data_IF_483804278287
#
_entry.id   IF_483804278287
#
_cell.length_a   1.000
_cell.length_b   1.000
_cell.length_c   1.000
_cell.angle_alpha   90.00
_cell.angle_beta   90.00
_cell.angle_gamma   90.00
#
_symmetry.space_group_name_H-M   'P 1'
#
loop_
_entity.id
_entity.type
_entity.pdbx_description
1 polymer ?
#
# COMPACT_ATOMS: atom_id res chain seq x y z
N UNK A 1 -54.53 17.71 12.72
CA UNK A 1 -53.52 18.39 12.33
C UNK A 1 -52.45 18.55 12.70
N UNK A 2 -51.20 18.24 12.28
CA UNK A 2 -49.61 17.80 12.89
C UNK A 2 -49.28 18.04 11.15
N UNK A 3 -48.85 18.88 10.87
CA UNK A 3 -48.15 19.69 9.51
C UNK A 3 -46.74 19.14 9.64
N UNK A 4 -46.46 18.53 9.62
CA UNK A 4 -44.65 17.93 9.47
C UNK A 4 -43.68 19.38 8.24
N UNK A 5 -43.18 20.09 9.03
CA UNK A 5 -42.65 21.11 8.32
C UNK A 5 -41.35 20.16 7.53
N UNK A 6 -41.50 19.82 6.20
CA UNK A 6 -40.62 19.90 5.57
C UNK A 6 -39.95 21.18 5.56
N UNK A 7 -38.61 20.40 5.65
CA UNK A 7 -37.51 21.76 5.93
C UNK A 7 -37.13 22.27 4.38
N UNK A 8 -37.54 22.92 3.79
CA UNK A 8 -37.33 23.49 2.36
C UNK A 8 -36.07 23.70 2.28
N UNK A 9 -35.94 23.60 1.07
CA UNK A 9 -34.31 24.27 -0.17
C UNK A 9 -32.96 24.09 0.90
N UNK A 10 -32.56 22.84 0.62
CA UNK A 10 -30.76 22.72 0.60
C UNK A 10 -31.02 23.33 -0.98
N UNK A 11 -30.33 24.87 -0.58
CA UNK A 11 -29.67 25.69 -1.76
C UNK A 11 -28.80 24.55 -2.24
N UNK A 12 -28.46 24.75 -3.66
CA UNK A 12 -27.43 24.03 -4.15
C UNK A 12 -26.44 25.05 -4.18
N UNK A 13 -25.62 24.73 -2.80
CA UNK A 13 -24.10 25.72 -2.81
C UNK A 13 -23.14 24.89 -3.73
N UNK A 14 -22.25 25.86 -4.38
CA UNK A 14 -21.10 25.59 -5.20
C UNK A 14 -20.24 24.98 -4.64
N UNK A 15 -19.73 23.37 -5.46
CA UNK A 15 -18.99 22.08 -4.58
C UNK A 15 -17.52 22.96 -4.48
N UNK A 16 -17.16 23.83 -3.67
CA UNK A 16 -16.12 24.31 -3.14
C UNK A 16 -15.63 23.14 -2.08
N UNK A 17 -14.02 23.41 -2.22
CA UNK A 17 -13.15 22.46 -1.25
C UNK A 17 -13.68 22.74 0.30
N UNK A 18 -14.49 23.99 0.39
CA UNK A 18 -14.03 24.64 1.53
C UNK A 18 -15.15 24.08 2.31
N UNK A 19 -15.69 23.97 3.73
CA UNK A 19 -16.26 24.56 4.94
C UNK A 19 -16.99 25.65 4.57
N UNK A 20 -18.39 25.55 5.73
CA UNK A 20 -19.03 26.84 5.75
C UNK A 20 -18.65 28.18 6.06
N UNK A 21 -17.17 27.49 6.67
CA UNK A 21 -17.00 28.88 7.82
C UNK A 21 -15.77 29.94 6.99
N UNK A 22 -15.90 29.67 5.36
CA UNK A 22 -14.87 30.41 4.63
C UNK A 22 -15.56 31.52 4.12
N UNK A 23 -16.71 32.10 4.75
CA UNK A 23 -16.49 33.40 4.54
C UNK A 23 -15.57 35.01 5.55
N UNK A 24 -14.96 34.76 5.19
CA UNK A 24 -13.54 35.57 5.99
C UNK A 24 -12.57 36.30 5.46
N UNK A 25 -12.77 37.61 5.12
CA UNK A 25 -11.29 38.10 4.26
C UNK A 25 -11.27 38.57 3.20
N UNK A 26 -11.98 40.22 2.75
CA UNK A 26 -11.44 40.70 1.55
C UNK A 26 -9.86 40.92 0.81
N UNK A 27 -9.06 40.24 1.52
CA UNK A 27 -7.63 40.55 1.17
C UNK A 27 -7.71 40.12 -0.39
N UNK A 28 -7.72 40.51 -1.36
CA UNK A 28 -7.90 40.25 -2.43
C UNK A 28 -6.49 40.13 -3.46
N UNK A 29 -5.52 39.16 -2.90
CA UNK A 29 -4.04 39.09 -3.39
C UNK A 29 -4.12 37.00 -3.97
N UNK A 30 -4.98 36.51 -3.81
CA UNK A 30 -5.05 35.85 -4.46
C UNK A 30 -6.63 34.82 -4.79
N UNK A 31 -7.01 35.54 -5.32
CA UNK A 31 -8.18 34.88 -6.62
C UNK A 31 -8.24 33.94 -7.33
N UNK A 32 -6.52 33.16 -7.54
CA UNK A 32 -6.56 32.30 -8.91
C UNK A 32 -6.99 31.06 -8.09
N UNK A 33 -6.85 30.77 -6.92
CA UNK A 33 -6.46 29.08 -6.02
C UNK A 33 -8.19 29.19 -6.04
N UNK A 34 -9.31 29.67 -6.07
CA UNK A 34 -10.23 29.64 -5.77
C UNK A 34 -10.79 29.02 -7.45
N UNK A 35 -10.64 29.08 -8.21
CA UNK A 35 -10.84 29.57 -9.68
C UNK A 35 -12.06 27.61 -9.60
N UNK A 36 -12.61 27.59 -10.13
CA UNK A 36 -13.34 26.32 -10.23
C UNK A 36 -12.09 25.10 -11.51
N UNK A 37 -11.50 25.71 -12.03
CA UNK A 37 -10.70 24.96 -13.45
C UNK A 37 -9.14 24.98 -12.91
N UNK A 38 -9.17 25.59 -11.81
CA UNK A 38 -7.96 25.25 -10.84
C UNK A 38 -7.86 23.95 -10.02
N UNK A 39 -9.10 24.12 -9.54
CA UNK A 39 -9.03 22.33 -8.83
C UNK A 39 -9.25 21.82 -9.63
N UNK A 40 -10.03 21.47 -10.71
CA UNK A 40 -9.79 20.72 -12.03
C UNK A 40 -8.39 20.24 -12.22
N UNK A 41 -7.68 21.24 -12.50
CA UNK A 41 -6.27 20.99 -13.05
C UNK A 41 -5.79 20.63 -11.78
N UNK A 42 -5.65 20.72 -10.66
CA UNK A 42 -4.78 20.12 -9.35
C UNK A 42 -5.24 18.79 -9.17
N UNK A 43 -6.33 17.95 -9.73
CA UNK A 43 -7.06 16.76 -9.80
C UNK A 43 -6.28 16.10 -10.56
N UNK A 44 -6.42 16.24 -11.93
CA UNK A 44 -5.77 16.45 -13.33
C UNK A 44 -4.10 16.14 -13.05
N UNK A 45 -3.33 16.88 -12.17
CA UNK A 45 -2.46 16.89 -11.84
C UNK A 45 -1.93 15.57 -10.99
N UNK A 46 -2.98 15.41 -10.02
CA UNK A 46 -2.24 14.50 -9.15
C UNK A 46 -2.41 12.40 -10.19
N UNK A 47 -3.59 12.79 -10.67
CA UNK A 47 -3.37 11.59 -11.66
C UNK A 47 -2.12 11.31 -12.16
N UNK A 48 -1.56 12.89 -12.78
CA UNK A 48 -0.67 12.60 -13.66
C UNK A 48 0.74 12.24 -12.80
N UNK A 49 0.66 12.59 -11.01
CA UNK A 49 1.90 12.48 -10.79
C UNK A 49 2.07 11.41 -9.82
N UNK A 50 0.58 10.16 -10.01
CA UNK A 50 0.76 8.95 -9.95
C UNK A 50 1.21 8.19 -10.71
N UNK A 51 0.99 9.22 -12.20
CA UNK A 51 1.50 8.08 -13.56
C UNK A 51 2.95 8.03 -13.54
N UNK A 52 3.61 9.64 -13.52
CA UNK A 52 5.06 9.86 -13.22
C UNK A 52 5.41 8.85 -11.96
N UNK A 53 5.49 8.54 -11.08
CA UNK A 53 5.77 7.96 -10.34
C UNK A 53 5.69 6.40 -10.26
N UNK A 54 4.27 5.28 -11.05
CA UNK A 54 4.60 4.78 -11.97
C UNK A 54 5.30 4.17 -13.02
N UNK A 55 5.69 4.75 -13.80
CA UNK A 55 6.38 5.14 -14.40
C UNK A 55 8.44 5.29 -14.18
N UNK A 56 8.35 6.02 -12.82
CA UNK A 56 10.12 6.20 -12.31
C UNK A 56 10.33 4.86 -11.93
N UNK A 57 10.82 3.48 -12.51
CA UNK A 57 11.23 2.43 -12.45
C UNK A 57 12.71 2.31 -13.31
N UNK A 58 13.88 1.75 -12.58
CA UNK A 58 14.89 1.14 -13.27
C UNK A 58 14.64 0.92 -14.36
N UNK A 59 13.93 -0.76 -14.54
CA UNK A 59 13.80 -1.76 -15.44
C UNK A 59 13.18 -0.58 -16.32
N UNK A 60 12.06 0.13 -16.28
CA UNK A 60 11.53 1.38 -17.39
C UNK A 60 12.35 2.19 -18.05
N UNK A 61 13.49 2.74 -17.33
CA UNK A 61 14.40 3.83 -17.90
C UNK A 61 15.46 2.69 -18.47
N UNK A 62 15.32 1.68 -18.73
CA UNK A 62 16.46 0.75 -19.33
C UNK A 62 15.73 0.36 -20.60
N UNK A 63 14.65 0.03 -20.98
CA UNK A 63 13.58 -0.09 -21.94
C UNK A 63 13.20 0.84 -22.69
N UNK A 64 13.18 2.05 -22.18
CA UNK A 64 12.62 3.21 -22.46
C UNK A 64 13.34 4.63 -21.80
N UNK A 65 14.73 4.66 -22.03
CA UNK A 65 15.91 5.78 -21.93
C UNK A 65 15.30 7.82 -21.49
N UNK A 66 13.93 7.91 -22.63
CA UNK A 66 13.75 9.15 -22.83
C UNK A 66 12.87 9.45 -21.78
N UNK A 67 11.99 8.39 -21.04
CA UNK A 67 10.88 8.26 -20.27
C UNK A 67 11.93 8.89 -18.53
N UNK A 68 12.79 8.69 -18.49
CA UNK A 68 14.05 8.97 -17.46
C UNK A 68 13.32 10.61 -17.53
N UNK A 69 13.88 11.36 -18.17
CA UNK A 69 13.52 12.86 -18.54
C UNK A 69 12.19 13.48 -18.20
N UNK A 70 11.25 12.79 -19.07
CA UNK A 70 9.48 13.27 -19.28
C UNK A 70 9.49 12.90 -17.88
N UNK A 71 9.91 11.62 -17.32
CA UNK A 71 9.33 11.83 -15.94
C UNK A 71 9.77 13.04 -14.42
N UNK A 72 10.76 13.37 -14.70
CA UNK A 72 11.46 14.44 -14.49
C UNK A 72 11.32 15.40 -14.24
N UNK A 73 11.26 15.53 -15.52
CA UNK A 73 9.99 17.16 -16.07
C UNK A 73 8.53 17.26 -15.51
N UNK A 74 7.65 16.17 -15.90
CA UNK A 74 6.48 15.88 -15.30
C UNK A 74 6.65 16.15 -13.84
N UNK A 75 7.28 16.01 -12.59
CA UNK A 75 7.72 16.43 -11.41
C UNK A 75 7.86 17.64 -11.20
N UNK A 76 9.09 17.95 -12.34
CA UNK A 76 9.20 19.61 -11.64
C UNK A 76 8.26 20.07 -11.48
N UNK A 77 7.17 20.02 -12.60
CA UNK A 77 6.22 21.19 -13.09
C UNK A 77 5.51 21.13 -11.94
N UNK A 78 4.77 19.59 -11.74
CA UNK A 78 3.67 19.35 -10.35
C UNK A 78 4.43 19.73 -9.13
N UNK A 79 5.56 19.55 -8.77
CA UNK A 79 6.34 20.38 -7.42
C UNK A 79 6.21 21.61 -7.42
N UNK A 80 6.29 22.40 -8.92
CA UNK A 80 5.97 24.12 -8.76
C UNK A 80 5.11 24.11 -8.28
N UNK A 81 3.64 23.99 -9.24
CA UNK A 81 2.33 23.76 -9.23
C UNK A 81 1.80 23.37 -7.69
N UNK A 82 2.70 22.62 -7.05
CA UNK A 82 1.66 21.97 -5.77
C UNK A 82 2.55 22.81 -4.83
N UNK A 83 4.03 23.22 -4.89
CA UNK A 83 4.70 23.77 -3.64
C UNK A 83 3.64 25.69 -3.77
N UNK A 84 3.48 25.92 -5.08
CA UNK A 84 2.99 27.64 -5.10
C UNK A 84 1.31 27.59 -4.94
N UNK A 85 0.90 26.06 -5.09
CA UNK A 85 -0.72 26.26 -4.47
C UNK A 85 -0.44 26.37 -2.92
N UNK A 86 0.93 25.26 -1.98
CA UNK A 86 0.93 25.54 -0.76
C UNK A 86 1.35 26.58 -0.40
N UNK A 87 1.83 27.55 -0.61
CA UNK A 87 2.28 29.03 -0.06
C UNK A 87 1.36 29.87 -0.29
N UNK A 88 0.52 29.62 -1.39
CA UNK A 88 -0.43 30.80 -1.38
C UNK A 88 -1.60 30.58 -0.28
N UNK A 89 -1.74 28.82 -0.07
CA UNK A 89 -2.71 28.55 1.06
C UNK A 89 -2.02 29.06 2.28
N UNK A 90 -0.78 29.25 2.75
CA UNK A 90 -0.06 29.38 3.83
C UNK A 90 -0.15 30.94 3.89
N UNK A 91 -0.24 31.92 3.05
CA UNK A 91 -0.16 32.99 3.37
C UNK A 91 -1.46 33.66 3.19
N UNK A 92 -2.64 33.12 2.82
CA UNK A 92 -4.37 33.08 3.49
C UNK A 92 -4.76 32.64 4.44
N UNK A 93 -4.11 31.70 5.07
CA UNK A 93 -4.95 31.17 6.43
C UNK A 93 -4.09 31.20 7.59
N UNK A 94 -2.75 31.86 7.51
CA UNK A 94 -1.79 32.02 8.01
C UNK A 94 -1.24 30.53 8.61
N UNK A 95 -0.31 30.23 9.05
CA UNK A 95 0.69 29.03 9.31
C UNK A 95 0.19 28.45 10.76
N UNK A 96 -0.17 29.38 11.74
CA UNK A 96 -0.12 29.04 12.98
C UNK A 96 -1.01 29.93 14.09
N UNK A 97 -0.99 30.83 13.51
CA UNK A 97 -2.26 32.21 14.22
C UNK A 97 -3.30 31.99 13.32
N UNK A 98 -4.47 31.76 14.27
CA UNK A 98 -6.14 31.74 13.72
C UNK A 98 -6.77 30.43 13.62
N UNK A 99 -7.89 30.91 14.37
CA UNK A 99 -9.59 29.65 14.00
C UNK A 99 -8.57 28.60 13.06
N UNK A 100 -8.30 29.37 12.05
CA UNK A 100 -8.35 28.15 10.66
C UNK A 100 -6.94 28.11 9.83
N UNK A 101 -5.92 28.19 10.71
CA UNK A 101 -4.28 28.08 10.66
C UNK A 101 -4.22 26.70 9.30
N UNK A 102 -3.36 26.66 8.44
CA UNK A 102 -2.82 25.51 7.89
C UNK A 102 -2.57 24.64 8.47
N UNK A 103 -1.71 24.35 9.36
CA UNK A 103 -1.42 23.50 10.39
C UNK A 103 -2.86 22.62 11.30
N UNK A 104 -3.86 23.14 11.31
CA UNK A 104 -4.99 22.56 12.04
C UNK A 104 -5.74 21.83 11.08
N UNK A 105 -5.56 22.30 9.87
CA UNK A 105 -6.38 21.90 8.56
C UNK A 105 -5.94 20.41 8.46
N UNK A 106 -6.46 19.26 8.56
CA UNK A 106 -5.51 18.10 8.22
C UNK A 106 -5.00 17.58 7.14
N UNK A 107 -6.44 17.93 5.93
CA UNK A 107 -6.10 18.27 4.68
C UNK A 107 -4.87 18.91 4.45
N UNK A 108 -4.83 20.27 4.82
CA UNK A 108 -3.58 20.86 4.54
C UNK A 108 -2.57 20.38 4.86
N UNK A 109 -2.02 19.54 6.19
CA UNK A 109 -1.05 19.15 6.64
C UNK A 109 -0.84 17.94 5.49
N UNK A 110 -1.98 16.90 4.95
CA UNK A 110 -1.74 15.91 4.22
C UNK A 110 -0.71 16.61 2.81
N UNK A 111 -1.52 17.33 2.06
CA UNK A 111 -1.20 18.10 0.96
C UNK A 111 0.51 18.69 1.52
N UNK A 112 0.67 19.35 2.62
CA UNK A 112 1.85 19.86 2.76
C UNK A 112 2.98 18.89 2.98
N UNK A 113 2.54 17.12 3.37
CA UNK A 113 3.36 16.28 3.48
C UNK A 113 3.73 15.14 1.91
N UNK A 114 2.59 15.96 0.89
CA UNK A 114 2.91 15.40 -0.18
C UNK A 114 3.69 16.13 -1.11
N UNK A 115 3.80 17.44 -0.73
CA UNK A 115 4.61 18.27 -1.70
C UNK A 115 6.30 17.73 -0.87
N UNK A 116 6.27 17.63 0.31
CA UNK A 116 7.57 17.27 1.04
C UNK A 116 7.95 15.94 0.27
N UNK A 117 7.03 14.83 -0.09
CA UNK A 117 7.42 14.01 -0.68
C UNK A 117 7.97 14.19 -2.54
N UNK A 118 7.26 15.35 -2.97
CA UNK A 118 7.58 15.28 -3.86
C UNK A 118 8.88 16.11 -4.04
N UNK A 119 9.47 16.81 -3.86
CA UNK A 119 10.46 17.54 -3.09
C UNK A 119 11.65 16.55 -3.31
N UNK A 120 11.51 15.40 -1.79
CA UNK A 120 12.32 14.38 -1.57
C UNK A 120 12.76 13.18 -3.12
N UNK A 121 11.74 13.29 -3.64
CA UNK A 121 11.63 12.46 -5.11
C UNK A 121 12.53 13.08 -6.31
N UNK A 122 12.46 14.51 -6.16
CA UNK A 122 12.76 14.88 -7.02
C UNK A 122 14.17 15.29 -7.19
N UNK A 123 14.39 15.61 -5.56
CA UNK A 123 16.34 15.62 -5.43
C UNK A 123 16.89 14.26 -5.38
N UNK A 124 15.74 13.44 -5.27
CA UNK A 124 16.51 12.20 -5.37
C UNK A 124 16.80 11.78 -7.16
N UNK A 125 16.08 12.00 -7.68
CA UNK A 125 15.83 11.77 -8.89
C UNK A 125 17.32 12.67 -10.07
N UNK A 126 17.52 14.09 -9.07
CA UNK A 126 18.66 14.52 -9.94
C UNK A 126 19.76 13.86 -9.43
N UNK A 127 19.99 13.08 -8.60
CA UNK A 127 21.17 12.22 -7.86
C UNK A 127 21.38 11.06 -9.23
N UNK A 128 20.63 10.63 -9.32
CA UNK A 128 20.18 9.63 -10.26
C UNK A 128 20.37 9.46 -11.78
N UNK A 129 20.41 11.13 -12.25
CA UNK A 129 20.39 11.38 -13.20
C UNK A 129 22.29 11.67 -13.07
N UNK A 130 22.39 11.95 -12.70
CA UNK A 130 23.87 12.35 -12.03
C UNK A 130 24.88 11.32 -12.06
N UNK A 131 24.44 10.31 -11.80
CA UNK A 131 25.06 8.82 -11.53
C UNK A 131 25.78 8.82 -10.40
N UNK A 132 25.56 9.81 -9.52
CA UNK A 132 25.65 9.41 -8.06
C UNK A 132 25.47 8.58 -7.37
N UNK A 133 24.08 8.20 -7.62
CA UNK A 133 22.96 6.78 -6.37
C UNK A 133 22.88 6.13 -7.80
N UNK A 134 23.01 5.24 -7.66
CA UNK A 134 22.95 4.06 -8.21
C UNK A 134 21.23 3.66 -8.85
N UNK A 135 20.63 3.76 -9.48
CA UNK A 135 19.42 3.42 -9.76
C UNK A 135 18.45 2.40 -9.03
N UNK A 136 19.08 1.11 -8.80
CA UNK A 136 18.95 -0.20 -8.40
C UNK A 136 18.56 0.08 -6.84
N UNK A 137 19.28 0.84 -6.39
CA UNK A 137 18.96 1.19 -4.79
C UNK A 137 18.30 1.24 -4.04
N UNK A 138 17.90 0.64 -3.14
CA UNK A 138 16.50 0.97 -2.07
C UNK A 138 16.30 2.49 -1.85
N UNK A 139 17.12 3.64 -2.94
CA UNK A 139 16.44 4.80 -2.01
C UNK A 139 15.50 5.04 -3.00
N UNK A 140 15.02 4.19 -4.03
CA UNK A 140 13.81 4.64 -4.88
C UNK A 140 12.32 4.35 -3.91
N UNK A 141 12.48 3.63 -2.48
CA UNK A 141 11.68 3.59 -1.41
C UNK A 141 11.01 5.06 -0.74
N UNK A 142 11.88 5.92 -0.85
CA UNK A 142 11.54 7.33 -0.57
C UNK A 142 10.11 7.77 -1.33
N UNK A 143 10.13 7.43 -2.78
CA UNK A 143 8.96 7.49 -3.21
C UNK A 143 7.59 6.93 -2.94
N UNK A 144 7.70 5.21 -2.37
CA UNK A 144 6.81 5.35 -1.84
C UNK A 144 5.68 6.05 -0.89
N UNK A 145 5.07 7.04 -0.75
CA UNK A 145 4.54 7.53 -0.35
C UNK A 145 3.47 8.38 -1.24
N UNK A 146 4.39 8.51 -2.05
CA UNK A 146 3.84 9.04 -3.51
C UNK A 146 2.60 9.00 -4.15
N UNK A 147 2.41 7.87 -4.85
CA UNK A 147 0.95 7.55 -5.25
C UNK A 147 -0.31 7.98 -4.03
N UNK A 148 -0.31 7.71 -2.63
CA UNK A 148 -0.73 8.45 -1.94
C UNK A 148 -1.58 9.98 -2.20
N UNK A 149 -0.94 10.29 -2.95
CA UNK A 149 -1.43 12.12 -4.06
C UNK A 149 -3.03 11.79 -4.42
N UNK A 150 -2.99 10.54 -4.96
CA UNK A 150 -4.74 9.85 -5.55
C UNK A 150 -5.97 10.53 -4.64
N UNK A 151 -5.28 10.62 -3.36
CA UNK A 151 -6.30 10.59 -2.55
C UNK A 151 -6.88 12.47 -2.72
N UNK A 152 -6.20 12.68 -3.39
CA UNK A 152 -6.62 14.78 -3.78
C UNK A 152 -7.11 14.36 -4.94
N UNK A 153 -7.35 13.67 -6.18
CA UNK A 153 -8.24 13.48 -6.92
C UNK A 153 -9.71 12.95 -6.23
N UNK A 154 -9.75 11.85 -5.29
CA UNK A 154 -10.98 11.82 -5.16
C UNK A 154 -11.94 12.26 -3.79
N UNK A 155 -10.72 13.54 -3.29
CA UNK A 155 -11.37 14.19 -1.80
C UNK A 155 -12.68 14.61 -2.10
N UNK A 156 -12.85 15.54 -3.56
CA UNK A 156 -14.46 15.71 -3.65
C UNK A 156 -15.56 15.03 -3.29
N UNK A 157 -14.98 13.46 -3.73
CA UNK A 157 -16.52 12.49 -3.72
C UNK A 157 -17.00 12.15 -1.98
N UNK A 158 -16.14 12.60 -1.56
CA UNK A 158 -16.12 12.03 0.10
C UNK A 158 -16.94 13.20 0.68
N UNK A 159 -17.69 14.15 0.01
CA UNK A 159 -18.47 15.09 0.60
C UNK A 159 -19.91 13.97 0.67
N UNK A 160 -20.28 13.42 1.71
CA UNK A 160 -21.60 12.81 1.58
C UNK A 160 -22.65 13.89 2.11
N UNK A 161 -23.72 13.59 2.08
CA UNK A 161 -25.12 14.46 2.44
C UNK A 161 -25.41 14.51 3.90
N UNK A 162 -24.57 13.27 4.35
CA UNK A 162 -24.70 12.98 5.84
C UNK A 162 -23.83 13.83 6.62
N UNK A 163 -23.88 14.20 7.80
CA UNK A 163 -23.16 14.81 8.76
C UNK A 163 -22.40 13.68 9.41
N UNK A 164 -20.88 14.94 9.52
CA UNK A 164 -20.06 13.72 9.80
C UNK A 164 -20.23 12.97 10.89
N UNK A 165 -20.24 13.35 12.34
CA UNK A 165 -20.80 12.55 13.40
C UNK A 165 -22.02 11.53 12.91
N UNK A 166 -22.22 11.17 11.83
CA UNK A 166 -23.30 10.00 11.56
C UNK A 166 -22.15 8.74 11.19
N UNK A 167 -21.43 9.82 10.21
CA UNK A 167 -20.94 8.98 9.26
C UNK A 167 -19.56 7.77 10.61
N UNK A 168 -18.95 8.80 11.22
CA UNK A 168 -17.81 8.31 12.60
C UNK A 168 -19.02 7.15 13.58
N UNK A 169 -19.86 7.25 13.65
CA UNK A 169 -20.90 6.17 14.28
C UNK A 169 -21.34 5.05 13.81
N UNK A 170 -21.50 5.07 12.07
CA UNK A 170 -21.68 4.13 11.12
C UNK A 170 -20.06 3.30 11.18
N UNK A 171 -19.25 3.90 10.93
CA UNK A 171 -17.48 3.31 10.76
C UNK A 171 -17.11 3.00 11.96
N UNK A 172 -17.46 3.46 13.39
CA UNK A 172 -17.18 2.87 14.42
C UNK A 172 -18.00 1.65 14.70
N UNK A 173 -18.92 1.45 14.60
CA UNK A 173 -20.58 0.38 14.63
C UNK A 173 -20.11 -0.91 13.57
N UNK A 174 -19.47 -0.29 12.42
CA UNK A 174 -19.08 -1.31 11.58
C UNK A 174 -17.29 -2.02 11.80
N UNK A 175 -16.82 -0.81 12.50
CA UNK A 175 -15.25 -1.03 13.03
C UNK A 175 -15.35 -2.43 14.20
N UNK A 176 -16.29 -1.80 14.98
CA UNK A 176 -16.07 -2.66 16.40
C UNK A 176 -16.91 -4.41 16.08
N UNK A 177 -18.05 -4.38 14.63
CA UNK A 177 -18.40 -5.50 14.31
C UNK A 177 -17.04 -6.37 13.39
N UNK A 178 -16.84 -5.86 12.26
CA UNK A 178 -15.28 -6.31 11.97
C UNK A 178 -14.32 -6.49 13.16
N UNK A 179 -14.06 -6.14 13.93
CA UNK A 179 -12.70 -6.67 15.23
C UNK A 179 -13.43 -7.67 15.73
N UNK A 180 -14.95 -7.88 15.95
CA UNK A 180 -15.21 -9.10 16.99
C UNK A 180 -15.43 -10.02 15.74
N UNK A 181 -15.51 -10.20 14.74
CA UNK A 181 -15.45 -11.18 13.60
C UNK A 181 -13.76 -11.69 13.49
N UNK A 182 -12.72 -10.15 12.90
CA UNK A 182 -11.43 -10.90 13.25
C UNK A 182 -10.87 -11.35 14.39
N UNK A 183 -11.04 -10.98 15.80
CA UNK A 183 -10.55 -12.04 16.63
C UNK A 183 -11.19 -13.41 16.76
N UNK A 184 -12.32 -13.12 15.94
CA UNK A 184 -12.76 -14.97 15.61
C UNK A 184 -12.61 -15.32 15.14
N UNK A 185 -11.96 -14.79 13.91
CA UNK A 185 -11.12 -15.45 12.90
C UNK A 185 -9.46 -15.98 13.57
N UNK A 186 -9.48 -15.02 14.23
CA UNK A 186 -8.03 -15.19 14.78
C UNK A 186 -7.27 -16.21 15.64
N UNK A 187 -8.55 -16.54 16.53
CA UNK A 187 -8.89 -17.61 17.25
C UNK A 187 -9.06 -18.92 16.83
N UNK A 188 -9.94 -18.81 15.17
CA UNK A 188 -10.03 -19.97 14.81
C UNK A 188 -8.47 -20.47 14.25
N UNK A 189 -8.18 -19.70 13.63
CA UNK A 189 -6.34 -19.67 13.13
C UNK A 189 -5.64 -20.13 13.81
N UNK A 190 -5.79 -19.98 15.05
CA UNK A 190 -4.82 -20.31 16.36
C UNK A 190 -5.17 -21.74 16.60
N UNK A 191 -6.33 -21.56 16.54
CA UNK A 191 -6.69 -23.23 17.12
C UNK A 191 -5.88 -24.33 16.31
N UNK A 192 -6.59 -24.17 14.59
CA UNK A 192 -6.13 -24.67 13.80
C UNK A 192 -4.62 -25.14 13.16
N UNK A 193 -4.15 -23.81 13.80
CA UNK A 193 -2.82 -23.84 13.60
C UNK A 193 -1.97 -24.66 14.83
N UNK A 194 -2.70 -24.79 15.90
CA UNK A 194 -2.27 -26.05 16.94
C UNK A 194 -2.59 -26.88 16.54
N UNK A 195 -3.57 -27.57 15.83
CA UNK A 195 -4.09 -28.73 16.14
C UNK A 195 -3.22 -29.14 14.61
N UNK A 196 -2.70 -28.28 13.85
CA UNK A 196 -1.64 -28.89 12.55
C UNK A 196 -0.57 -28.72 12.99
N UNK A 197 -0.10 -28.08 13.70
CA UNK A 197 1.93 -28.86 14.33
C UNK A 197 1.60 -29.99 15.47
N UNK A 198 0.32 -30.26 16.20
CA UNK A 198 0.05 -31.28 17.04
C UNK A 198 -0.04 -32.43 16.08
N UNK A 199 -0.85 -32.36 14.78
CA UNK A 199 -1.21 -33.62 14.57
C UNK A 199 -0.04 -33.97 13.12
N UNK A 200 0.19 -32.95 12.47
CA UNK A 200 1.04 -32.73 11.83
C UNK A 200 2.38 -32.41 11.90
N UNK A 201 3.64 -33.11 11.14
CA UNK A 201 4.88 -32.60 11.62
C UNK A 201 5.51 -31.81 10.03
N UNK A 202 6.89 -32.07 10.21
CA UNK A 202 7.48 -31.71 9.06
C UNK A 202 7.11 -32.79 7.73
N UNK A 203 6.66 -31.80 6.58
CA UNK A 203 6.61 -32.96 5.14
C UNK A 203 8.13 -32.97 4.33
N UNK A 204 9.09 -33.59 4.91
CA UNK A 204 10.49 -33.21 4.74
C UNK A 204 10.94 -34.69 3.95
N UNK A 205 10.17 -35.80 4.65
CA UNK A 205 10.16 -36.95 3.89
C UNK A 205 9.23 -37.11 2.55
N UNK A 206 10.54 -37.67 1.54
CA UNK A 206 10.48 -38.31 0.07
C UNK A 206 10.68 -39.49 -0.54
N UNK A 207 9.96 -39.80 -1.74
CA UNK A 207 10.64 -41.18 -2.09
C UNK A 207 11.78 -40.97 -2.89
N UNK A 208 13.63 -41.10 -2.62
CA UNK A 208 14.08 -41.08 -3.12
C UNK A 208 14.89 -42.54 -4.25
N UNK A 209 15.30 -42.62 -5.14
CA UNK A 209 16.69 -43.90 -5.16
C UNK A 209 17.38 -44.21 -4.37
N UNK A 210 17.03 -45.55 -4.02
CA UNK A 210 18.13 -46.49 -3.40
C UNK A 210 19.76 -45.62 -2.65
N UNK A 211 19.78 -45.21 -4.64
CA UNK A 211 22.09 -45.26 -4.25
C UNK A 211 22.05 -43.57 -3.61
N UNK A 212 20.71 -43.14 -3.41
CA UNK A 212 20.96 -41.29 -2.83
C UNK A 212 22.00 -41.38 -1.41
N UNK A 213 22.73 -40.28 -1.47
CA UNK A 213 23.60 -40.18 -0.19
C UNK A 213 23.38 -38.91 0.61
N UNK A 214 23.33 -38.55 1.73
CA UNK A 214 23.57 -37.10 2.39
C UNK A 214 24.64 -36.22 1.23
N UNK A 215 23.74 -35.14 1.23
CA UNK A 215 24.53 -33.95 0.69
C UNK A 215 24.57 -34.62 -0.90
N UNK A 216 23.86 -35.06 -1.75
CA UNK A 216 24.16 -35.31 -2.86
C UNK A 216 23.18 -35.97 -3.73
N UNK A 217 21.90 -34.97 -3.26
CA UNK A 217 20.22 -35.16 -3.69
C UNK A 217 20.06 -34.28 -4.54
N UNK A 218 19.43 -34.62 -5.61
CA UNK A 218 19.38 -34.02 -7.29
C UNK A 218 18.04 -34.21 -7.51
N UNK A 219 17.02 -33.46 -8.45
CA UNK A 219 15.90 -33.69 -9.28
C UNK A 219 16.03 -34.89 -9.50
N UNK A 220 16.64 -35.41 -10.03
CA UNK A 220 17.24 -36.72 -10.66
C UNK A 220 16.96 -38.28 -9.34
N UNK A 221 16.89 -37.71 -8.40
CA UNK A 221 16.74 -38.53 -7.21
C UNK A 221 15.63 -38.39 -6.78
N UNK A 222 14.88 -37.87 -7.31
CA UNK A 222 12.96 -37.76 -6.69
C UNK A 222 12.28 -38.48 -7.88
N UNK A 223 11.25 -38.81 -7.26
CA UNK A 223 10.14 -39.73 -7.89
C UNK A 223 9.30 -38.57 -8.84
N UNK A 224 8.70 -38.89 -9.80
CA UNK A 224 8.13 -38.70 -10.84
C UNK A 224 7.04 -38.96 -11.04
N UNK A 225 5.58 -38.38 -10.57
CA UNK A 225 5.62 -36.46 -9.64
C UNK A 225 6.78 -37.17 -8.80
N UNK A 226 6.91 -36.37 -8.01
CA UNK A 226 7.45 -36.03 -6.13
C UNK A 226 6.59 -36.40 -5.24
N UNK A 227 6.91 -37.69 -4.71
CA UNK A 227 6.29 -37.79 -3.73
C UNK A 227 6.68 -37.80 -2.11
N UNK A 228 5.65 -37.36 -1.27
CA UNK A 228 6.10 -38.03 -0.03
C UNK A 228 5.82 -39.05 0.54
N UNK A 229 6.61 -39.69 1.52
CA UNK A 229 6.24 -40.46 2.03
C UNK A 229 6.40 -40.49 3.40
N UNK A 230 6.11 -42.13 4.46
CA UNK A 230 5.97 -42.32 5.55
C UNK A 230 7.65 -43.77 5.57
N UNK A 231 8.42 -42.94 7.32
CA UNK A 231 9.26 -44.00 6.99
C UNK A 231 8.52 -45.89 8.23
N UNK A 232 7.32 -45.05 8.41
CA UNK A 232 6.60 -46.35 9.74
C UNK A 232 5.79 -46.94 8.55
N UNK A 233 5.86 -48.22 8.71
CA UNK A 233 5.46 -49.25 7.53
C UNK A 233 4.37 -49.35 7.51
N UNK A 234 3.17 -48.72 8.68
CA UNK A 234 2.13 -49.00 8.59
C UNK A 234 1.18 -47.55 8.38
N UNK A 235 1.98 -46.47 8.45
CA UNK A 235 1.35 -45.15 8.29
C UNK A 235 2.02 -44.79 6.82
N UNK A 236 1.26 -43.73 6.26
CA UNK A 236 1.33 -42.84 5.18
C UNK A 236 1.85 -43.49 4.21
N UNK A 237 2.08 -42.93 2.42
CA UNK A 237 2.82 -43.91 1.49
C UNK A 237 3.86 -44.60 1.87
N UNK A 238 4.07 -45.74 1.39
CA UNK A 238 5.11 -46.36 0.99
C UNK A 238 5.80 -46.77 -0.43
N UNK A 239 7.44 -45.98 -0.35
CA UNK A 239 7.74 -46.11 -1.42
C UNK A 239 8.05 -47.60 -2.24
N UNK A 240 7.73 -47.26 -3.22
CA UNK A 240 7.92 -48.73 -4.36
C UNK A 240 9.30 -49.42 -4.49
N UNK A 241 9.46 -50.30 -4.80
CA UNK A 241 10.68 -50.99 -5.29
C UNK A 241 11.55 -50.20 -5.97
N UNK A 242 12.84 -50.28 -5.48
CA UNK A 242 14.13 -49.16 -6.31
C UNK A 242 13.96 -47.77 -5.46
N UNK A 243 12.76 -47.32 -4.65
CA UNK A 243 13.10 -46.31 -4.16
C UNK A 243 12.94 -46.86 -2.44
N UNK A 244 13.53 -45.81 -1.73
CA UNK A 244 13.71 -44.92 -0.08
C UNK A 244 13.04 -43.77 0.27
N UNK A 245 12.43 -44.15 1.62
CA UNK A 245 11.74 -42.81 2.06
C UNK A 245 13.05 -42.30 2.81
N UNK A 246 13.39 -40.45 2.75
CA UNK A 246 14.46 -40.31 3.30
C UNK A 246 14.32 -38.66 3.53
N UNK A 247 14.41 -38.11 5.12
CA UNK A 247 14.22 -36.77 4.71
C UNK A 247 15.54 -36.26 4.05
N UNK A 248 14.53 -35.07 3.28
CA UNK A 248 15.41 -34.04 2.48
C UNK A 248 16.29 -33.24 3.33
N UNK A 249 15.66 -33.32 4.61
CA UNK A 249 16.48 -31.88 5.15
C UNK A 249 17.77 -32.44 5.68
N UNK A 250 17.61 -33.87 6.25
CA UNK A 250 19.16 -34.51 6.41
C UNK A 250 20.47 -34.90 5.59
N UNK A 251 19.32 -34.88 4.25
CA UNK A 251 19.75 -34.97 3.47
C UNK A 251 20.77 -33.34 2.83
N UNK A 252 20.69 -32.40 3.66
CA UNK A 252 21.46 -30.53 2.94
C UNK A 252 20.35 -30.08 2.53
N UNK A 253 19.44 -30.62 2.20
CA UNK A 253 18.23 -29.18 1.55
C UNK A 253 17.96 -28.18 2.66
N UNK A 254 18.04 -26.85 2.11
CA UNK A 254 17.21 -25.84 3.14
C UNK A 254 15.69 -25.77 3.26
N UNK A 255 15.55 -24.96 4.33
CA UNK A 255 13.77 -24.93 4.13
C UNK A 255 13.60 -23.87 2.89
N UNK A 256 14.24 -22.58 2.45
CA UNK A 256 14.17 -21.91 0.88
C UNK A 256 13.86 -22.49 -0.36
N UNK A 257 14.43 -24.22 -0.06
CA UNK A 257 14.31 -25.00 -1.18
C UNK A 257 12.86 -26.35 -1.04
N UNK A 258 12.97 -26.01 -0.14
CA UNK A 258 11.28 -26.96 0.69
C UNK A 258 10.22 -26.45 -0.10
N UNK A 259 10.27 -25.45 0.25
CA UNK A 259 8.75 -24.26 0.57
C UNK A 259 8.56 -23.80 2.09
N UNK A 260 7.47 -22.85 1.91
CA UNK A 260 6.98 -22.15 3.39
C UNK A 260 6.47 -22.79 3.85
N UNK A 261 5.32 -23.74 3.54
CA UNK A 261 4.18 -24.22 3.81
C UNK A 261 3.93 -25.45 4.70
N UNK A 262 4.14 -25.53 5.76
CA UNK A 262 4.18 -26.79 6.60
C UNK A 262 3.69 -26.59 8.37
N UNK A 263 3.76 -27.69 8.70
CA UNK A 263 3.37 -27.62 10.52
C UNK A 263 4.44 -27.61 11.61
N UNK A 264 5.83 -27.03 10.99
CA UNK A 264 6.81 -27.40 11.88
C UNK A 264 6.73 -26.41 12.98
N UNK A 265 6.08 -25.03 12.70
CA UNK A 265 6.31 -24.29 14.30
C UNK A 265 4.70 -23.42 13.63
N UNK A 266 4.22 -22.74 14.99
CA UNK A 266 2.90 -22.07 14.70
C UNK A 266 2.88 -21.09 13.91
N UNK A 267 3.70 -20.56 13.67
CA UNK A 267 3.45 -19.02 12.49
C UNK A 267 3.64 -19.63 11.34
N UNK A 268 4.16 -20.86 10.59
CA UNK A 268 4.05 -21.10 9.32
C UNK A 268 2.74 -22.31 9.16
N UNK A 269 2.17 -22.39 10.30
CA UNK A 269 0.96 -23.38 10.13
C UNK A 269 -0.51 -22.39 9.95
N UNK A 270 0.23 -21.31 10.36
CA UNK A 270 -0.83 -20.24 10.31
C UNK A 270 -1.90 -19.61 8.89
#
# INVERSE_FOLDING_TARGET
MLKRKQSSRVEAQPVTDFGPDESLSDNADILWINKPWVHSLLRICAIISVISVCMNTPMTFEHYPPLQYVTFTLDTLLMFLYTAEMIAKMHIRGIVKGDSSYVKDRWCVFDGFMVFCLWVSLVLQVFEIADIVDQMSPWGMLRIPRPLIMIRAFRIYFRFELPRTRITNILKRSGEQIWSVSIFLLFFLLLYGILGVQMFGTFTYHCVVNDTKPGNVTWNSLAIPDTHCSPELEEGYQCPPGFKCMDLEDLGLSRQELGYSGFNEIGLSY
#
